data_IF_592794045870
#
_entry.id   IF_592794045870
#
_cell.length_a   1.000
_cell.length_b   1.000
_cell.length_c   1.000
_cell.angle_alpha   90.00
_cell.angle_beta   90.00
_cell.angle_gamma   90.00
#
_symmetry.space_group_name_H-M   'P 1'
#
loop_
_entity.id
_entity.type
_entity.pdbx_description
1 polymer ?
#
# COMPACT_ATOMS: atom_id res chain seq x y z
N UNK A 1 42.61 -28.66 -35.36
CA UNK A 1 42.21 -27.02 -35.55
C UNK A 1 42.54 -26.87 -33.91
N UNK A 2 43.35 -25.93 -34.31
CA UNK A 2 44.18 -24.84 -33.41
C UNK A 2 43.59 -23.23 -33.46
N UNK A 3 42.86 -22.98 -32.29
CA UNK A 3 42.35 -21.77 -32.47
C UNK A 3 43.47 -20.63 -32.02
N UNK A 4 43.68 -19.66 -33.08
CA UNK A 4 44.79 -18.80 -32.75
C UNK A 4 43.98 -17.71 -31.09
N UNK A 5 44.98 -17.63 -30.07
CA UNK A 5 44.43 -16.74 -28.34
C UNK A 5 43.99 -15.74 -28.66
N UNK A 6 43.72 -14.88 -30.04
CA UNK A 6 43.02 -13.86 -29.93
C UNK A 6 41.49 -14.29 -29.75
N UNK A 7 41.63 -15.45 -30.43
CA UNK A 7 39.58 -16.00 -31.01
C UNK A 7 39.50 -17.01 -29.75
N UNK A 8 40.20 -17.53 -28.76
CA UNK A 8 40.24 -18.00 -27.42
C UNK A 8 40.32 -16.92 -26.52
N UNK A 9 40.12 -15.73 -26.28
CA UNK A 9 39.84 -14.47 -25.68
C UNK A 9 38.57 -13.74 -25.85
N UNK A 10 38.57 -13.79 -27.24
CA UNK A 10 37.23 -13.23 -27.65
C UNK A 10 36.19 -14.25 -27.25
N UNK A 11 35.89 -15.51 -27.25
CA UNK A 11 35.21 -16.53 -26.69
C UNK A 11 35.12 -16.52 -25.29
N UNK A 12 36.55 -16.06 -24.18
CA UNK A 12 36.20 -16.17 -23.08
C UNK A 12 35.54 -14.88 -22.62
N UNK A 13 35.87 -13.22 -23.47
CA UNK A 13 34.67 -11.86 -23.35
C UNK A 13 33.31 -12.61 -23.50
N UNK A 14 32.91 -13.36 -24.49
CA UNK A 14 32.12 -13.61 -25.30
C UNK A 14 30.92 -14.11 -23.99
N UNK A 15 31.50 -15.35 -23.59
CA UNK A 15 30.74 -16.15 -22.35
C UNK A 15 30.53 -15.37 -20.78
N UNK A 16 31.73 -14.24 -20.45
CA UNK A 16 31.28 -13.31 -19.46
C UNK A 16 30.54 -12.26 -19.55
N UNK A 17 30.41 -12.05 -20.71
CA UNK A 17 28.95 -11.06 -21.07
C UNK A 17 28.32 -11.49 -21.02
N UNK A 18 27.73 -12.67 -21.84
CA UNK A 18 26.52 -13.58 -21.90
C UNK A 18 26.30 -13.91 -20.15
N UNK A 19 26.87 -14.64 -19.30
CA UNK A 19 26.83 -14.62 -17.87
C UNK A 19 26.41 -13.26 -17.21
N UNK A 20 27.04 -12.15 -17.04
CA UNK A 20 26.89 -11.04 -16.80
C UNK A 20 25.02 -10.96 -16.92
N UNK A 21 24.82 -10.76 -18.50
CA UNK A 21 23.75 -10.29 -18.93
C UNK A 21 22.11 -11.56 -18.36
N UNK A 22 22.56 -12.99 -17.92
CA UNK A 22 21.47 -13.64 -17.40
C UNK A 22 21.73 -12.84 -16.06
N UNK A 23 22.87 -13.00 -15.11
CA UNK A 23 22.35 -12.00 -14.04
C UNK A 23 21.56 -10.96 -13.97
N UNK A 24 21.75 -10.07 -14.62
CA UNK A 24 21.03 -8.80 -14.65
C UNK A 24 19.57 -9.04 -14.79
N UNK A 25 19.04 -9.62 -15.80
CA UNK A 25 17.98 -10.46 -16.34
C UNK A 25 17.14 -10.77 -15.39
N UNK A 26 17.78 -11.62 -14.56
CA UNK A 26 17.33 -12.43 -13.54
C UNK A 26 16.92 -11.61 -12.19
N UNK A 27 18.16 -10.41 -12.12
CA UNK A 27 17.90 -9.87 -11.22
C UNK A 27 16.93 -8.51 -11.05
N UNK A 28 16.38 -7.95 -12.46
CA UNK A 28 15.72 -6.69 -13.43
C UNK A 28 14.14 -7.73 -12.73
N UNK A 29 14.06 -9.22 -13.26
CA UNK A 29 12.85 -9.83 -13.07
C UNK A 29 12.28 -9.91 -11.62
N UNK A 30 13.74 -10.01 -11.13
CA UNK A 30 13.22 -10.25 -9.28
C UNK A 30 12.88 -9.15 -8.44
N UNK A 31 13.68 -8.30 -9.00
CA UNK A 31 13.03 -6.87 -8.26
C UNK A 31 11.38 -6.33 -8.89
N UNK A 32 11.39 -6.67 -9.97
CA UNK A 32 9.87 -6.06 -10.38
C UNK A 32 8.90 -6.64 -9.78
N UNK A 33 8.87 -8.21 -9.50
CA UNK A 33 7.92 -8.91 -9.12
C UNK A 33 8.29 -8.66 -7.44
N UNK A 34 9.39 -8.88 -6.91
CA UNK A 34 9.64 -8.18 -5.64
C UNK A 34 8.38 -7.08 -5.06
N UNK A 35 8.49 -6.03 -5.64
CA UNK A 35 8.29 -4.57 -5.28
C UNK A 35 6.97 -4.81 -5.60
N UNK A 36 6.59 -5.71 -6.76
CA UNK A 36 4.92 -5.67 -6.39
C UNK A 36 4.33 -6.52 -5.46
N UNK A 37 4.99 -7.65 -5.14
CA UNK A 37 4.69 -8.14 -3.87
C UNK A 37 5.03 -7.81 -3.16
N UNK A 38 5.36 -6.72 -2.19
CA UNK A 38 6.03 -6.24 -1.10
C UNK A 38 4.83 -5.19 -0.99
N UNK A 39 4.35 -4.75 -2.47
CA UNK A 39 3.29 -3.39 -2.20
C UNK A 39 1.89 -3.96 -1.75
N UNK A 40 2.03 -5.00 -1.72
CA UNK A 40 0.57 -5.77 -2.37
C UNK A 40 0.79 -6.47 -1.03
N UNK A 41 1.36 -6.81 -0.30
CA UNK A 41 1.57 -7.64 1.18
C UNK A 41 1.70 -6.53 1.77
N UNK A 42 2.26 -5.44 1.82
CA UNK A 42 1.96 -4.53 2.82
C UNK A 42 0.37 -3.50 2.53
N UNK A 43 0.18 -3.59 1.51
CA UNK A 43 -1.10 -2.89 1.39
C UNK A 43 -2.20 -4.13 2.36
N UNK A 44 -2.04 -5.25 2.18
CA UNK A 44 -2.84 -6.58 2.96
C UNK A 44 -2.61 -5.97 4.61
N UNK A 45 -1.32 -6.11 4.78
CA UNK A 45 -1.29 -6.00 6.42
C UNK A 45 -2.07 -4.37 6.89
N UNK A 46 -1.77 -3.43 6.15
CA UNK A 46 -2.21 -1.96 6.67
C UNK A 46 -3.75 -2.55 6.62
N UNK A 47 -4.68 -2.82 5.40
CA UNK A 47 -5.79 -2.94 5.80
C UNK A 47 -6.27 -3.86 6.72
N UNK A 48 -5.99 -4.63 6.99
CA UNK A 48 -6.22 -5.77 7.93
C UNK A 48 -6.45 -4.69 9.49
N UNK A 49 -4.89 -4.21 9.56
CA UNK A 49 -5.00 -3.36 10.89
C UNK A 49 -5.77 -2.37 10.80
N UNK A 50 -6.03 -1.40 10.04
CA UNK A 50 -7.06 -0.52 10.09
C UNK A 50 -8.30 -0.61 10.20
N UNK A 51 -8.99 -2.07 9.27
CA UNK A 51 -9.67 -2.77 9.65
C UNK A 51 -9.93 -3.10 11.30
N UNK A 52 -9.01 -3.70 12.01
CA UNK A 52 -9.30 -3.93 13.40
C UNK A 52 -9.46 -2.49 14.01
N UNK A 53 -8.30 -1.46 13.72
CA UNK A 53 -8.31 -0.49 14.66
C UNK A 53 -9.71 0.58 14.51
N UNK A 54 -10.33 0.24 13.14
CA UNK A 54 -11.66 1.04 13.17
C UNK A 54 -13.01 -0.12 13.79
N UNK A 55 -13.13 -1.12 13.69
CA UNK A 55 -13.44 -2.02 14.50
C UNK A 55 -13.58 -1.58 15.56
N UNK A 56 -12.49 -1.67 16.46
CA UNK A 56 -12.61 -1.69 18.29
C UNK A 56 -12.43 -0.17 18.45
N UNK A 57 -12.92 0.62 17.46
CA UNK A 57 -13.24 2.66 17.57
C UNK A 57 -14.58 2.32 17.50
N UNK A 58 -15.04 1.64 16.87
CA UNK A 58 -16.65 1.44 16.57
C UNK A 58 -17.28 0.89 17.88
N UNK A 59 -16.97 -0.25 18.12
CA UNK A 59 -16.93 -1.02 19.60
C UNK A 59 -17.15 -0.42 20.80
N UNK A 60 -15.60 0.75 21.12
CA UNK A 60 -15.51 1.40 22.34
C UNK A 60 -16.56 2.51 21.96
N UNK A 61 -16.65 2.89 20.93
CA UNK A 61 -17.68 4.23 20.70
C UNK A 61 -19.07 4.17 20.68
N UNK A 62 -19.33 2.93 20.16
CA UNK A 62 -20.80 1.93 21.06
C UNK A 62 -20.74 1.84 22.33
N UNK A 63 -20.10 1.44 22.94
CA UNK A 63 -20.05 1.34 24.51
C UNK A 63 -19.59 2.79 25.39
N UNK A 64 -19.50 4.02 24.99
CA UNK A 64 -19.30 4.85 25.80
C UNK A 64 -21.08 5.94 24.96
N UNK A 65 -20.88 5.33 23.90
CA UNK A 65 -22.22 6.35 23.53
C UNK A 65 -24.12 5.84 24.35
N UNK A 66 -23.64 4.32 24.47
CA UNK A 66 -24.26 3.48 25.33
C UNK A 66 -24.13 4.25 26.52
N UNK A 67 -23.66 4.05 27.34
CA UNK A 67 -23.45 4.82 28.31
C UNK A 67 -23.71 6.02 28.85
N UNK A 68 -23.38 7.13 28.09
CA UNK A 68 -23.71 8.14 27.72
C UNK A 68 -25.15 8.52 27.56
N UNK A 69 -26.28 7.75 26.76
CA UNK A 69 -27.76 7.65 26.79
C UNK A 69 -28.28 6.81 27.77
N UNK A 70 -27.74 6.04 28.59
CA UNK A 70 -27.85 5.01 29.18
C UNK A 70 -29.13 5.60 30.50
N UNK A 71 -28.58 6.73 30.88
CA UNK A 71 -29.51 7.54 32.23
C UNK A 71 -30.49 8.76 31.34
N UNK A 72 -30.53 8.58 30.28
CA UNK A 72 -31.46 9.52 29.46
C UNK A 72 -32.58 9.17 29.08
N UNK A 73 -33.54 9.55 29.95
CA UNK A 73 -35.15 8.88 29.18
C UNK A 73 -35.95 9.42 28.12
N UNK A 74 -35.13 10.70 27.40
CA UNK A 74 -36.15 11.11 26.51
C UNK A 74 -35.32 10.71 24.98
N UNK A 75 -35.92 9.99 24.38
CA UNK A 75 -35.47 9.64 22.75
C UNK A 75 -34.77 10.20 22.05
N UNK A 76 -35.50 11.80 22.04
CA UNK A 76 -35.04 12.77 21.35
C UNK A 76 -33.86 13.28 21.82
N UNK A 77 -33.79 13.73 22.81
CA UNK A 77 -32.71 13.89 24.02
C UNK A 77 -31.77 13.00 23.58
N UNK A 78 -31.43 11.68 23.60
CA UNK A 78 -30.68 10.44 23.25
C UNK A 78 -29.83 10.22 21.84
N UNK A 79 -30.85 10.72 21.15
CA UNK A 79 -30.77 11.12 19.63
C UNK A 79 -30.04 13.16 19.45
N UNK A 80 -30.02 13.33 19.88
CA UNK A 80 -29.64 14.58 20.03
C UNK A 80 -28.40 14.91 20.32
N UNK A 81 -27.79 13.83 21.28
CA UNK A 81 -26.30 13.42 21.78
C UNK A 81 -25.50 12.27 21.23
N UNK A 82 -26.18 11.59 20.32
CA UNK A 82 -25.55 10.65 19.42
C UNK A 82 -25.36 10.78 17.74
N UNK A 83 -25.96 11.96 17.43
CA UNK A 83 -26.22 12.38 16.22
C UNK A 83 -24.58 13.02 15.50
N UNK A 84 -24.35 13.96 16.58
CA UNK A 84 -23.26 14.54 16.11
C UNK A 84 -22.22 13.87 16.72
N UNK A 85 -21.78 12.93 16.94
CA UNK A 85 -20.51 11.95 17.16
C UNK A 85 -20.53 11.13 16.48
N UNK A 86 -21.89 10.38 15.46
CA UNK A 86 -21.66 9.77 14.60
C UNK A 86 -20.82 10.58 13.13
N UNK A 87 -21.75 11.92 13.30
CA UNK A 87 -21.47 12.50 11.70
C UNK A 87 -19.52 12.92 12.13
N UNK A 88 -19.20 13.07 13.38
CA UNK A 88 -17.70 13.59 12.62
C UNK A 88 -17.15 12.62 12.87
N UNK A 89 -17.39 10.67 13.11
CA UNK A 89 -16.97 9.83 12.65
C UNK A 89 -16.88 9.97 11.04
N UNK A 90 -17.99 9.99 10.80
CA UNK A 90 -17.88 9.51 9.44
C UNK A 90 -17.04 10.19 8.34
N UNK A 91 -17.52 11.46 8.93
CA UNK A 91 -16.14 13.14 7.92
C UNK A 91 -14.89 11.96 8.44
N UNK A 92 -14.33 12.17 9.94
CA UNK A 92 -13.24 10.99 9.37
C UNK A 92 -12.76 10.65 8.78
N UNK A 93 -13.57 9.34 8.71
CA UNK A 93 -13.35 8.34 8.06
C UNK A 93 -13.05 8.77 6.30
N UNK A 94 -14.40 9.61 6.10
CA UNK A 94 -14.04 9.90 4.77
C UNK A 94 -13.10 10.96 4.54
N UNK A 95 -12.25 11.37 5.81
CA UNK A 95 -11.29 12.07 5.16
C UNK A 95 -9.58 10.71 5.54
N UNK A 96 -10.23 9.89 5.85
CA UNK A 96 -8.86 8.91 5.58
C UNK A 96 -8.98 8.10 4.36
N UNK A 97 -10.13 7.65 4.03
CA UNK A 97 -10.26 6.96 2.37
C UNK A 97 -9.69 8.12 1.70
N UNK A 98 -9.93 9.25 1.55
CA UNK A 98 -9.51 10.33 0.97
C UNK A 98 -8.29 10.30 0.91
N UNK A 99 -7.66 10.19 1.73
CA UNK A 99 -6.14 10.20 1.95
C UNK A 99 -5.15 9.01 1.12
N UNK A 100 -5.96 8.21 1.49
CA UNK A 100 -5.56 6.59 0.89
C UNK A 100 -5.88 6.53 0.05
N UNK A 101 -6.44 7.10 -0.73
CA UNK A 101 -6.74 7.00 -2.53
C UNK A 101 -5.68 8.34 -2.79
N UNK A 102 -5.45 9.40 -2.50
CA UNK A 102 -4.79 9.77 -3.20
C UNK A 102 -3.37 9.87 -3.10
N UNK A 103 -2.95 8.61 -1.75
CA UNK A 103 -1.53 7.98 -1.74
C UNK A 103 -1.44 6.68 -2.78
N UNK A 104 -2.56 6.07 -3.04
CA UNK A 104 -3.21 5.36 -4.26
C UNK A 104 -2.37 5.48 -5.69
N UNK A 105 -2.28 6.85 -5.87
CA UNK A 105 -1.85 7.61 -7.44
C UNK A 105 -0.27 7.29 -7.50
N UNK A 106 0.30 6.45 -8.43
CA UNK A 106 1.63 6.85 -8.90
C UNK A 106 1.73 7.72 -9.37
N UNK A 107 2.60 8.68 -8.81
CA UNK A 107 2.93 9.75 -9.62
C UNK A 107 3.39 9.60 -10.66
N UNK A 108 3.04 9.88 -11.87
CA UNK A 108 3.20 9.60 -13.44
C UNK A 108 4.52 10.16 -13.62
N UNK A 109 5.47 9.59 -14.31
CA UNK A 109 6.92 10.12 -14.33
C UNK A 109 6.31 11.05 -16.15
N UNK A 110 7.21 12.04 -15.11
CA UNK A 110 6.87 13.45 -15.78
C UNK A 110 8.07 12.88 -16.97
N UNK A 111 7.47 12.35 -18.19
CA UNK A 111 8.02 12.47 -19.72
C UNK A 111 8.43 13.64 -20.14
N UNK A 112 9.83 13.90 -19.58
CA UNK A 112 9.80 15.33 -20.37
C UNK A 112 10.22 14.89 -21.57
N UNK A 113 9.08 15.37 -22.73
CA UNK A 113 8.81 15.63 -24.17
C UNK A 113 10.09 16.49 -24.87
N UNK A 114 11.26 16.43 -24.55
CA UNK A 114 12.32 16.77 -25.52
C UNK A 114 12.12 16.95 -27.04
N UNK A 115 11.22 18.10 -27.48
CA UNK A 115 11.10 18.38 -28.49
C UNK A 115 12.52 19.10 -28.85
#
# INVERSE_FOLDING_TARGET
MQLSIRKKMLMLGAICFISMLATFAIFYYNNLKGSQKIAQTTKNLINNEIDIKVELLTKSMAIALGDLIKDVDDEKEKIKISLPQLKILDLKRIKADTFLSIKKQPSKPILLEKT
#
